data_IF_556607507751
#
_entry.id   IF_556607507751
#
_cell.length_a   1.000
_cell.length_b   1.000
_cell.length_c   1.000
_cell.angle_alpha   90.00
_cell.angle_beta   90.00
_cell.angle_gamma   90.00
#
_symmetry.space_group_name_H-M   'P 1'
#
loop_
_entity.id
_entity.type
_entity.pdbx_description
1 polymer ?
#
# COMPACT_ATOMS: atom_id res chain seq x y z
N UNK A 1 -54.76 -62.22 60.26
CA UNK A 1 -54.76 -60.94 59.32
C UNK A 1 -53.47 -60.18 59.32
N UNK A 2 -52.55 -60.20 58.37
CA UNK A 2 -51.32 -59.45 58.46
C UNK A 2 -51.92 -58.33 57.30
N UNK A 3 -51.62 -57.17 57.62
CA UNK A 3 -51.62 -55.63 56.72
C UNK A 3 -50.57 -55.91 55.82
N UNK A 4 -50.78 -55.16 54.32
CA UNK A 4 -49.60 -55.15 53.79
C UNK A 4 -49.03 -53.52 53.89
N UNK A 5 -47.57 -53.24 53.31
CA UNK A 5 -46.41 -52.06 53.70
C UNK A 5 -47.48 -50.44 52.62
N UNK A 6 -47.44 -49.67 53.05
CA UNK A 6 -46.58 -48.21 52.15
C UNK A 6 -46.00 -48.17 50.94
N UNK A 7 -46.29 -48.03 49.75
CA UNK A 7 -45.36 -47.76 49.06
C UNK A 7 -45.02 -46.30 48.79
N UNK A 8 -43.76 -45.73 48.79
CA UNK A 8 -43.14 -44.33 48.32
C UNK A 8 -42.98 -44.52 46.92
N UNK A 9 -43.52 -43.00 47.01
CA UNK A 9 -43.49 -42.71 45.22
C UNK A 9 -42.00 -41.52 45.30
N UNK A 10 -41.34 -42.14 44.14
CA UNK A 10 -39.92 -41.31 44.47
C UNK A 10 -40.47 -40.44 43.01
N UNK A 11 -40.19 -38.94 43.03
CA UNK A 11 -40.61 -38.00 41.81
C UNK A 11 -38.85 -38.03 41.56
N UNK A 12 -38.82 -37.74 40.01
CA UNK A 12 -37.89 -37.93 39.33
C UNK A 12 -37.22 -35.85 39.52
N UNK A 13 -35.84 -35.89 39.61
CA UNK A 13 -35.40 -34.39 39.84
C UNK A 13 -35.34 -34.39 38.67
N UNK A 14 -35.52 -33.25 37.93
CA UNK A 14 -34.99 -33.14 36.62
C UNK A 14 -33.86 -32.29 37.15
N UNK A 15 -32.39 -32.47 36.50
CA UNK A 15 -31.53 -31.34 36.66
C UNK A 15 -31.73 -30.45 35.44
N UNK A 16 -31.83 -29.37 35.45
CA UNK A 16 -31.43 -28.64 34.07
C UNK A 16 -30.25 -28.18 33.92
N UNK A 17 -29.35 -28.75 33.38
CA UNK A 17 -28.26 -28.75 32.41
C UNK A 17 -27.97 -26.92 32.22
N UNK A 18 -27.04 -26.34 33.09
CA UNK A 18 -26.48 -25.31 32.42
C UNK A 18 -25.30 -25.34 31.22
N UNK A 19 -25.82 -25.01 29.97
CA UNK A 19 -25.15 -25.01 28.98
C UNK A 19 -23.87 -24.22 29.25
N UNK A 20 -22.83 -24.42 28.89
CA UNK A 20 -21.56 -24.06 29.24
C UNK A 20 -21.32 -22.65 28.42
N UNK A 21 -22.18 -21.27 28.67
CA UNK A 21 -21.64 -20.31 27.73
C UNK A 21 -20.16 -20.18 27.51
N UNK A 22 -20.30 -20.66 26.29
CA UNK A 22 -18.33 -20.21 25.72
C UNK A 22 -18.68 -18.55 25.53
N UNK A 23 -17.51 -18.40 26.60
CA UNK A 23 -16.94 -17.11 26.76
C UNK A 23 -16.13 -16.95 25.40
N UNK A 24 -16.72 -16.03 24.57
CA UNK A 24 -16.39 -15.68 23.24
C UNK A 24 -14.45 -15.17 23.75
N UNK A 25 -13.35 -15.54 23.60
CA UNK A 25 -11.97 -14.32 23.86
C UNK A 25 -12.45 -13.49 23.24
N UNK A 26 -12.53 -11.88 23.39
CA UNK A 26 -12.82 -10.70 22.66
C UNK A 26 -10.98 -10.72 21.82
N UNK A 27 -11.35 -9.99 20.86
CA UNK A 27 -10.22 -10.76 19.26
C UNK A 27 -9.56 -9.33 20.38
N UNK A 28 -8.08 -9.21 20.02
CA UNK A 28 -7.19 -7.99 20.12
C UNK A 28 -7.94 -6.78 19.35
N UNK A 29 -7.58 -5.79 19.83
CA UNK A 29 -8.56 -4.54 19.50
C UNK A 29 -10.35 -4.54 18.93
N UNK A 30 -10.62 -5.48 19.42
CA UNK A 30 -12.14 -5.30 18.99
C UNK A 30 -13.00 -5.06 20.12
N UNK A 31 -13.72 -4.18 20.16
CA UNK A 31 -14.66 -3.35 21.65
C UNK A 31 -15.70 -3.83 20.79
N UNK A 32 -16.92 -3.67 22.01
CA UNK A 32 -18.26 -3.01 21.63
C UNK A 32 -18.70 -1.84 20.96
N UNK A 33 -17.38 -0.94 21.07
CA UNK A 33 -17.64 0.51 20.31
C UNK A 33 -16.62 1.08 19.68
N UNK A 34 -15.82 -0.05 19.55
CA UNK A 34 -14.36 0.10 18.55
C UNK A 34 -13.71 -1.33 17.48
N UNK A 35 -13.22 -0.66 16.53
CA UNK A 35 -12.03 -1.56 15.97
C UNK A 35 -10.89 -0.82 15.79
N UNK A 36 -9.84 -1.12 16.26
CA UNK A 36 -7.92 -0.63 16.54
C UNK A 36 -7.37 -1.11 15.25
N UNK A 37 -6.97 -0.05 14.62
CA UNK A 37 -5.62 -0.45 13.57
C UNK A 37 -4.77 0.12 13.75
N UNK A 38 -3.82 -0.52 13.50
CA UNK A 38 -2.82 -0.10 14.05
C UNK A 38 -1.87 -0.03 11.83
N UNK A 39 -1.02 1.60 12.28
CA UNK A 39 -0.35 2.11 10.72
C UNK A 39 1.26 2.36 11.50
N UNK A 40 1.83 1.68 10.83
CA UNK A 40 3.27 2.73 10.47
C UNK A 40 3.11 3.12 9.44
N UNK A 41 3.77 4.61 8.87
CA UNK A 41 3.52 5.04 7.91
C UNK A 41 5.32 6.05 7.46
N UNK A 42 5.79 6.19 6.86
CA UNK A 42 6.92 6.98 6.75
C UNK A 42 6.36 8.36 6.36
N UNK A 43 6.03 9.43 7.28
CA UNK A 43 5.94 10.84 7.62
C UNK A 43 6.90 11.81 7.61
N UNK A 44 7.83 10.94 7.99
CA UNK A 44 9.34 11.95 8.26
C UNK A 44 9.00 13.67 8.75
N UNK A 45 7.95 13.14 10.20
CA UNK A 45 7.52 14.67 10.90
C UNK A 45 6.45 15.75 9.98
N UNK A 46 6.06 14.70 9.02
CA UNK A 46 5.45 15.54 8.00
C UNK A 46 6.08 15.89 6.44
N UNK A 47 7.50 15.79 6.52
CA UNK A 47 8.07 16.13 5.33
C UNK A 47 7.72 15.46 4.08
N UNK A 48 7.28 13.56 4.30
CA UNK A 48 6.92 13.21 3.15
C UNK A 48 5.38 13.60 2.99
N UNK A 49 5.57 14.42 1.37
CA UNK A 49 4.34 14.93 1.27
C UNK A 49 3.36 13.75 0.64
N UNK A 50 3.97 12.53 0.19
CA UNK A 50 3.36 11.57 -0.36
C UNK A 50 2.76 10.83 0.92
N UNK A 51 3.65 10.63 1.88
CA UNK A 51 2.95 9.68 3.19
C UNK A 51 1.64 10.41 3.85
N UNK A 52 2.04 11.83 3.87
CA UNK A 52 1.14 12.80 4.60
C UNK A 52 -0.43 12.68 3.60
N UNK A 53 -0.25 12.88 2.33
CA UNK A 53 -1.37 12.66 1.52
C UNK A 53 -1.88 11.32 1.53
N UNK A 54 -1.41 10.33 2.05
CA UNK A 54 -1.56 9.00 1.80
C UNK A 54 -2.56 8.88 2.85
N UNK A 55 -2.01 9.33 4.03
CA UNK A 55 -2.69 9.24 5.45
C UNK A 55 -3.76 10.52 5.31
N UNK A 56 -3.97 11.52 4.58
CA UNK A 56 -5.53 12.32 4.61
C UNK A 56 -6.30 11.40 3.88
N UNK A 57 -6.16 10.38 2.85
CA UNK A 57 -6.75 9.85 2.25
C UNK A 57 -7.40 8.77 2.86
N UNK A 58 -6.78 7.88 3.69
CA UNK A 58 -6.94 6.87 4.75
C UNK A 58 -7.86 8.03 5.52
N UNK A 59 -7.54 8.91 6.29
CA UNK A 59 -8.69 9.71 7.16
C UNK A 59 -9.76 9.74 6.75
N UNK A 60 -9.62 10.54 5.67
CA UNK A 60 -10.94 10.49 4.69
C UNK A 60 -11.78 9.46 4.74
N UNK A 61 -11.68 8.18 4.46
CA UNK A 61 -12.69 7.23 3.73
C UNK A 61 -13.22 6.52 5.60
N UNK A 62 -12.04 6.26 6.87
CA UNK A 62 -12.84 6.10 8.05
C UNK A 62 -13.28 7.08 8.78
N UNK A 63 -13.49 8.26 8.62
CA UNK A 63 -14.31 9.44 9.04
C UNK A 63 -15.45 8.93 8.24
N UNK A 64 -15.65 9.42 7.23
CA UNK A 64 -16.99 9.55 6.57
C UNK A 64 -17.49 7.81 6.93
N UNK A 65 -16.65 6.67 7.02
CA UNK A 65 -17.35 5.22 7.44
C UNK A 65 -17.68 5.52 8.74
N UNK A 66 -17.01 6.11 10.41
CA UNK A 66 -17.56 6.49 11.10
C UNK A 66 -18.78 7.15 11.67
N UNK A 67 -19.18 8.14 10.39
CA UNK A 67 -19.79 9.22 10.42
C UNK A 67 -21.19 8.16 10.09
N UNK A 68 -21.33 7.21 9.41
CA UNK A 68 -22.16 6.24 8.93
C UNK A 68 -22.50 5.07 9.33
N UNK A 69 -22.08 5.07 10.95
CA UNK A 69 -22.32 4.17 11.93
C UNK A 69 -21.11 2.89 12.05
N UNK A 70 -19.96 2.90 11.06
CA UNK A 70 -18.79 2.46 11.74
C UNK A 70 -18.97 1.05 10.86
N UNK A 71 -18.42 -0.21 10.90
CA UNK A 71 -18.48 -1.71 10.62
C UNK A 71 -18.96 -2.09 11.84
N UNK A 72 -19.87 -3.11 11.59
CA UNK A 72 -20.32 -3.97 12.39
C UNK A 72 -21.07 -3.05 13.96
N UNK A 73 -21.36 -1.87 13.76
CA UNK A 73 -22.18 -1.09 14.85
C UNK A 73 -20.82 -0.41 15.67
N UNK A 74 -19.20 -0.91 15.11
CA UNK A 74 -17.95 -0.16 15.68
C UNK A 74 -17.50 0.81 14.70
N UNK A 75 -16.97 2.07 15.35
CA UNK A 75 -16.42 3.00 15.36
C UNK A 75 -14.20 2.49 14.57
N UNK A 76 -13.92 2.70 13.72
CA UNK A 76 -12.94 2.60 13.38
C UNK A 76 -11.81 3.22 14.21
N UNK A 77 -10.85 2.98 14.43
CA UNK A 77 -10.18 3.71 15.20
C UNK A 77 -8.41 3.24 14.81
N UNK A 78 -7.60 4.31 14.30
CA UNK A 78 -6.37 4.41 13.76
C UNK A 78 -5.36 4.87 14.27
N UNK A 79 -4.43 3.87 14.55
CA UNK A 79 -3.02 4.25 15.73
C UNK A 79 -2.37 4.44 14.10
N UNK A 80 -1.43 5.73 14.50
CA UNK A 80 -0.05 5.99 13.50
C UNK A 80 0.84 6.01 14.23
N UNK A 81 2.18 5.07 13.50
CA UNK A 81 3.20 5.75 14.20
C UNK A 81 4.04 6.10 12.85
N UNK A 82 5.35 7.17 13.18
CA UNK A 82 5.91 7.26 12.20
C UNK A 82 7.35 6.98 12.16
N UNK A 83 7.42 5.95 10.70
CA UNK A 83 9.21 4.99 10.88
C UNK A 83 9.88 5.74 10.44
N UNK A 84 9.78 6.73 9.99
CA UNK A 84 11.11 7.55 9.19
C UNK A 84 11.81 7.59 8.55
N UNK A 85 11.25 6.50 7.48
CA UNK A 85 11.55 5.65 6.40
C UNK A 85 12.58 4.95 6.79
N UNK A 86 12.97 3.98 8.14
CA UNK A 86 13.75 3.01 8.55
C UNK A 86 12.77 2.04 8.94
N UNK A 87 13.14 0.94 7.76
CA UNK A 87 12.73 -0.29 8.76
C UNK A 87 13.11 -0.96 9.45
N UNK A 88 13.79 -0.84 10.24
CA UNK A 88 14.17 -0.96 11.70
C UNK A 88 12.92 -0.48 13.02
N UNK A 89 12.67 0.89 12.56
CA UNK A 89 12.22 1.32 13.25
C UNK A 89 10.44 1.18 12.65
N UNK A 90 10.17 0.87 11.56
CA UNK A 90 8.81 0.48 11.08
C UNK A 90 8.56 -1.22 11.54
N UNK A 91 9.25 -1.78 11.90
CA UNK A 91 9.32 -2.87 12.64
C UNK A 91 9.12 -3.09 14.07
N UNK A 92 9.71 -2.26 15.09
CA UNK A 92 9.36 -1.97 16.05
C UNK A 92 7.96 -1.21 16.18
N UNK A 93 8.12 -0.19 15.48
CA UNK A 93 6.60 0.05 15.06
C UNK A 93 5.44 -0.53 15.43
N UNK A 94 5.49 -1.68 14.47
CA UNK A 94 4.12 -2.90 13.76
C UNK A 94 4.31 -4.03 15.57
N UNK A 95 5.41 -4.16 15.81
CA UNK A 95 5.29 -5.15 16.96
C UNK A 95 4.69 -4.14 18.56
N UNK A 96 5.08 -2.92 17.97
CA UNK A 96 4.75 -2.07 19.62
C UNK A 96 3.23 -2.17 19.40
N UNK A 97 2.60 -1.87 17.90
CA UNK A 97 1.28 -1.44 18.25
C UNK A 97 0.41 -3.08 18.10
N UNK A 98 1.12 -4.07 17.62
CA UNK A 98 0.18 -5.63 18.14
C UNK A 98 0.43 -6.04 19.69
N UNK A 99 1.97 -6.11 20.45
CA UNK A 99 2.23 -6.32 21.60
C UNK A 99 1.37 -5.61 22.43
N UNK A 100 1.73 -4.05 22.54
CA UNK A 100 1.09 -3.47 23.65
C UNK A 100 -0.12 -2.46 23.43
N UNK A 101 -0.14 -1.96 22.07
CA UNK A 101 -1.73 -1.37 21.89
C UNK A 101 -2.88 -2.60 21.35
N UNK A 102 -1.95 -3.91 21.39
CA UNK A 102 -3.39 -4.94 21.16
C UNK A 102 -4.62 -4.27 19.46
N UNK A 103 -3.13 -3.94 18.99
CA UNK A 103 -4.43 -3.24 17.68
C UNK A 103 -4.93 -4.31 16.85
N UNK A 104 -6.18 -4.52 16.42
CA UNK A 104 -6.69 -5.99 15.35
C UNK A 104 -6.42 -6.06 14.52
N UNK A 105 -5.47 -5.56 13.25
CA UNK A 105 -4.33 -5.78 12.39
C UNK A 105 -3.43 -4.55 11.81
N UNK A 106 -2.41 -4.90 11.49
CA UNK A 106 -1.67 -3.35 10.89
C UNK A 106 -2.09 -3.53 9.47
N UNK A 107 -1.97 -2.39 9.05
CA UNK A 107 -2.79 -1.61 8.11
C UNK A 107 -1.95 -0.12 7.30
N UNK A 108 -1.71 -0.74 6.12
CA UNK A 108 -0.92 0.58 4.99
C UNK A 108 0.54 0.27 5.46
N UNK A 109 1.12 1.42 5.51
CA UNK A 109 2.76 1.37 5.08
C UNK A 109 2.59 2.01 3.99
N UNK A 110 4.07 2.69 3.74
CA UNK A 110 4.23 3.07 2.13
C UNK A 110 5.84 2.21 2.23
N UNK A 111 6.65 3.06 1.43
CA UNK A 111 8.19 2.73 1.08
C UNK A 111 8.24 1.02 0.90
N UNK A 112 8.89 0.72 0.03
CA UNK A 112 9.40 -0.40 -0.22
C UNK A 112 10.08 -1.86 1.37
N UNK A 113 10.76 -0.83 1.45
CA UNK A 113 11.99 -1.25 2.61
C UNK A 113 11.15 -1.63 4.14
N UNK A 114 10.11 -0.47 4.63
CA UNK A 114 9.56 -0.13 6.28
C UNK A 114 8.33 -1.27 5.64
N UNK A 115 7.27 -1.34 4.70
CA UNK A 115 6.68 -2.26 4.45
C UNK A 115 6.83 -3.75 4.11
N UNK A 116 7.95 -3.50 3.69
CA UNK A 116 8.38 -5.62 4.02
C UNK A 116 8.65 -5.70 5.34
N UNK A 117 9.15 -5.02 6.21
CA UNK A 117 9.56 -4.96 7.70
C UNK A 117 8.31 -4.96 8.69
N UNK A 118 7.01 -4.27 8.19
CA UNK A 118 5.91 -4.37 8.74
C UNK A 118 5.44 -6.03 8.39
N UNK A 119 5.24 -6.27 7.33
CA UNK A 119 4.81 -7.38 6.78
C UNK A 119 5.71 -8.56 7.71
N UNK A 120 6.98 -8.46 8.07
CA UNK A 120 7.61 -9.46 8.67
C UNK A 120 7.35 -9.31 10.33
N UNK A 121 6.67 -8.44 10.95
CA UNK A 121 6.34 -8.55 12.40
C UNK A 121 5.00 -8.96 12.08
N UNK A 122 4.12 -8.63 11.28
CA UNK A 122 2.74 -8.76 11.15
C UNK A 122 2.59 -10.62 11.15
N UNK A 123 3.55 -10.89 9.97
CA UNK A 123 3.71 -12.86 9.70
C UNK A 123 4.08 -13.42 11.07
N UNK A 124 5.18 -12.67 11.82
CA UNK A 124 6.11 -13.56 13.05
C UNK A 124 4.84 -13.56 14.22
N UNK A 125 4.24 -12.36 14.33
CA UNK A 125 3.15 -12.06 15.17
C UNK A 125 1.77 -12.79 15.25
N UNK A 126 1.63 -13.37 14.00
CA UNK A 126 0.26 -13.90 13.35
C UNK A 126 -0.99 -13.30 12.69
N UNK A 127 -0.41 -12.07 13.07
CA UNK A 127 -1.51 -10.43 12.71
C UNK A 127 -1.68 -10.72 11.26
N UNK A 128 -2.93 -10.17 10.72
CA UNK A 128 -3.19 -10.02 9.45
C UNK A 128 -2.49 -9.12 9.02
N UNK A 129 -1.71 -8.27 7.80
CA UNK A 129 -1.35 -6.89 7.02
C UNK A 129 -2.21 -6.58 5.92
N UNK A 130 -2.97 -5.78 6.20
CA UNK A 130 -3.41 -5.36 5.03
C UNK A 130 -3.67 -4.05 4.72
N UNK A 131 -3.35 -3.86 3.08
CA UNK A 131 -3.31 -3.01 2.01
C UNK A 131 -1.68 -2.01 1.95
N UNK A 132 -0.50 -3.14 2.08
CA UNK A 132 0.70 -2.05 2.07
C UNK A 132 0.47 -1.66 0.76
N UNK A 133 0.85 -0.14 0.82
CA UNK A 133 1.30 1.19 0.02
C UNK A 133 2.31 0.97 -0.98
N UNK A 134 2.81 -0.34 -0.73
CA UNK A 134 4.33 -0.24 -1.19
C UNK A 134 4.19 -1.57 -2.99
N UNK A 135 5.17 -1.32 -4.27
CA UNK A 135 5.02 -2.24 -4.98
C UNK A 135 6.15 -3.38 -5.23
N UNK A 136 6.54 -3.50 -3.90
CA UNK A 136 7.88 -4.74 -3.06
C UNK A 136 7.29 -5.93 -3.85
N UNK A 137 8.00 -7.08 -4.29
CA UNK A 137 7.67 -8.20 -4.56
C UNK A 137 7.52 -9.27 -3.22
N UNK A 138 8.86 -8.56 -2.08
CA UNK A 138 8.83 -9.73 -0.78
C UNK A 138 6.85 -9.71 -0.37
N UNK A 139 6.15 -8.36 -0.62
CA UNK A 139 4.63 -8.35 -0.47
C UNK A 139 3.47 -9.71 -1.58
N UNK A 140 4.53 -10.68 -2.10
CA UNK A 140 3.73 -11.38 -2.69
C UNK A 140 4.33 -12.48 -2.82
N UNK A 141 5.90 -12.29 -3.25
CA UNK A 141 6.50 -13.76 -3.34
C UNK A 141 7.75 -14.01 -2.40
N UNK A 142 8.00 -14.83 -2.01
CA UNK A 142 6.47 -16.38 -1.61
C UNK A 142 4.99 -15.91 -1.27
N UNK A 143 4.61 -16.42 -1.17
CA UNK A 143 3.23 -16.49 -0.92
C UNK A 143 3.04 -15.69 0.67
N UNK A 144 2.98 -14.93 0.90
CA UNK A 144 2.29 -14.40 2.37
C UNK A 144 0.76 -14.40 2.49
N UNK A 145 0.59 -15.12 3.48
CA UNK A 145 -0.64 -15.58 3.96
C UNK A 145 -1.84 -14.44 4.55
N UNK A 146 -1.08 -14.05 5.43
CA UNK A 146 -1.03 -12.96 6.15
C UNK A 146 -1.21 -11.06 5.92
N UNK A 147 -0.98 -11.40 4.29
CA UNK A 147 -0.78 -10.09 3.96
C UNK A 147 -1.38 -9.90 2.44
N UNK A 148 -2.27 -8.47 2.29
CA UNK A 148 -3.29 -8.31 1.57
C UNK A 148 -2.85 -7.32 0.30
N UNK A 149 -2.09 -7.04 -0.07
CA UNK A 149 -2.02 -6.19 -1.25
C UNK A 149 -3.14 -5.24 -1.48
N UNK A 150 -3.24 -3.89 -1.75
CA UNK A 150 -4.48 -3.53 -2.76
C UNK A 150 -4.14 -3.19 -4.14
N UNK A 151 -2.89 -2.54 -4.38
CA UNK A 151 -2.85 -1.97 -5.44
C UNK A 151 -1.56 -3.43 -6.43
N UNK A 152 -1.47 -2.68 -7.51
CA UNK A 152 -0.28 -3.64 -8.63
C UNK A 152 1.30 -3.67 -7.79
N UNK A 153 1.91 -4.96 -8.66
CA UNK A 153 3.32 -4.54 -8.15
C UNK A 153 4.12 -3.59 -8.97
N UNK A 154 5.01 -3.50 -8.24
CA UNK A 154 6.14 -2.53 -8.70
C UNK A 154 6.89 -3.23 -10.16
N UNK A 155 6.92 -4.59 -10.41
CA UNK A 155 6.86 -5.47 -11.82
C UNK A 155 6.23 -4.99 -13.01
N UNK A 156 4.72 -4.84 -12.10
CA UNK A 156 3.86 -4.50 -13.57
C UNK A 156 4.37 -3.35 -14.22
N UNK A 157 4.23 -1.54 -13.00
CA UNK A 157 4.67 -0.74 -13.30
C UNK A 157 5.96 -0.44 -14.60
N UNK A 158 7.16 -1.38 -14.10
CA UNK A 158 7.78 -1.41 -14.91
C UNK A 158 7.97 -1.70 -15.79
N UNK A 159 7.17 -3.34 -15.92
CA UNK A 159 6.49 -3.78 -17.21
C UNK A 159 6.40 -2.46 -18.15
N UNK A 160 5.22 -1.77 -17.97
CA UNK A 160 4.83 -0.98 -18.31
C UNK A 160 5.35 0.46 -18.99
N UNK A 161 6.37 0.73 -18.26
CA UNK A 161 7.15 1.40 -18.44
C UNK A 161 8.31 1.23 -19.51
N UNK A 162 8.41 0.10 -19.32
CA UNK A 162 9.46 -0.50 -20.61
C UNK A 162 8.88 -0.30 -21.93
N UNK A 163 7.79 -1.34 -21.77
CA UNK A 163 6.90 -1.41 -22.99
C UNK A 163 6.43 -0.43 -23.52
N UNK A 164 6.23 0.73 -22.90
CA UNK A 164 6.02 2.24 -23.55
C UNK A 164 6.75 2.57 -24.47
N UNK A 165 8.57 2.77 -23.56
CA UNK A 165 9.70 2.93 -24.03
C UNK A 165 10.27 2.65 -25.58
N UNK A 166 9.79 1.43 -25.31
CA UNK A 166 9.83 0.11 -26.61
C UNK A 166 9.24 0.65 -27.52
N UNK A 167 7.92 1.04 -27.21
CA UNK A 167 6.97 1.37 -28.61
C UNK A 167 6.88 2.39 -29.24
N UNK A 168 8.04 3.36 -28.26
CA UNK A 168 9.13 4.77 -29.20
C UNK A 168 10.08 4.58 -29.56
N UNK A 169 10.11 3.42 -29.16
CA UNK A 169 11.80 2.56 -30.24
C UNK A 169 12.80 2.72 -29.85
N UNK A 170 13.03 3.28 -28.07
CA UNK A 170 14.02 3.45 -26.80
C UNK A 170 14.23 1.64 -26.79
N UNK A 171 15.58 1.31 -26.58
CA UNK A 171 16.11 -0.05 -26.29
C UNK A 171 17.13 -0.31 -25.67
N UNK A 172 17.53 0.98 -24.76
CA UNK A 172 18.51 1.30 -23.65
C UNK A 172 17.82 1.96 -22.37
N UNK A 173 17.94 1.41 -21.29
CA UNK A 173 17.29 1.72 -20.29
C UNK A 173 18.57 1.75 -18.99
N UNK A 174 18.35 3.36 -18.28
CA UNK A 174 19.15 3.23 -17.24
C UNK A 174 18.11 2.91 -15.83
N UNK A 175 18.47 2.23 -14.85
CA UNK A 175 17.07 2.05 -13.25
C UNK A 175 17.80 2.91 -12.38
N UNK A 176 17.34 3.43 -11.37
CA UNK A 176 17.95 4.47 -10.27
C UNK A 176 17.45 3.81 -9.56
N UNK A 177 18.32 3.30 -7.92
CA UNK A 177 17.21 2.45 -6.82
C UNK A 177 17.79 2.89 -5.77
N UNK A 178 17.26 2.58 -5.00
CA UNK A 178 17.52 2.55 -3.52
C UNK A 178 18.66 1.41 -3.62
N UNK A 179 19.87 2.05 -2.67
CA UNK A 179 20.80 0.79 -2.20
C UNK A 179 20.43 0.30 -1.32
N UNK A 180 19.37 -0.95 -1.78
CA UNK A 180 18.43 -2.13 -0.41
C UNK A 180 18.40 -3.14 -0.78
N UNK A 181 18.28 -4.14 0.17
CA UNK A 181 17.85 -5.78 -0.34
C UNK A 181 16.26 -5.58 -1.47
N UNK A 182 15.33 -4.85 -1.10
CA UNK A 182 14.46 -4.39 -1.88
C UNK A 182 14.50 -3.85 -3.09
N UNK A 183 15.92 -3.26 -3.27
CA UNK A 183 16.22 -2.70 -3.97
C UNK A 183 16.90 -3.58 -5.11
N UNK A 184 17.80 -4.39 -4.74
CA UNK A 184 17.99 -5.04 -5.49
C UNK A 184 17.31 -6.03 -6.29
N UNK A 185 16.09 -6.44 -5.25
CA UNK A 185 15.06 -7.39 -6.04
C UNK A 185 14.57 -6.59 -6.65
N UNK A 186 13.90 -5.38 -7.24
CA UNK A 186 13.82 -4.63 -8.15
C UNK A 186 15.07 -4.81 -8.77
N UNK A 187 15.79 -4.22 -9.15
CA UNK A 187 16.71 -4.11 -9.98
C UNK A 187 16.88 -5.82 -10.77
N UNK A 188 16.54 -6.97 -10.20
CA UNK A 188 16.25 -8.30 -10.69
C UNK A 188 14.92 -8.48 -11.42
N UNK A 189 14.23 -7.90 -11.15
CA UNK A 189 12.62 -8.00 -11.66
C UNK A 189 13.40 -7.03 -13.07
N UNK A 190 13.98 -5.81 -12.91
CA UNK A 190 14.07 -5.04 -14.28
C UNK A 190 15.35 -5.59 -15.37
N UNK A 191 15.93 -6.22 -14.62
CA UNK A 191 16.52 -7.04 -15.79
C UNK A 191 15.62 -8.53 -16.24
N UNK A 192 15.23 -8.88 -15.14
CA UNK A 192 13.80 -10.11 -16.17
C UNK A 192 13.28 -9.73 -17.22
N UNK A 193 12.72 -8.27 -16.68
CA UNK A 193 12.08 -7.67 -18.39
C UNK A 193 12.64 -7.04 -19.31
N UNK A 194 13.76 -6.83 -18.87
CA UNK A 194 14.74 -6.24 -19.90
C UNK A 194 15.14 -7.80 -21.32
N UNK A 195 15.25 -8.68 -20.28
CA UNK A 195 15.26 -10.41 -21.07
C UNK A 195 13.84 -10.10 -21.95
N UNK A 196 13.17 -10.15 -21.29
CA UNK A 196 11.60 -10.51 -21.66
C UNK A 196 10.65 -9.48 -22.94
N UNK A 197 11.23 -8.34 -23.06
CA UNK A 197 10.90 -7.25 -23.69
C UNK A 197 12.15 -6.52 -24.88
N UNK A 198 12.51 -7.41 -24.52
CA UNK A 198 14.40 -7.45 -25.46
C UNK A 198 14.76 -5.65 -25.48
N UNK A 199 14.52 -5.41 -24.24
CA UNK A 199 15.66 -3.83 -23.69
C UNK A 199 16.87 -4.71 -23.23
N UNK A 200 17.79 -3.59 -23.49
CA UNK A 200 19.08 -3.87 -22.81
C UNK A 200 18.83 -2.68 -21.54
N UNK A 201 19.04 -3.32 -20.21
CA UNK A 201 19.31 -2.23 -18.67
C UNK A 201 20.69 -2.39 -19.03
N UNK A 202 21.56 -0.77 -19.58
CA UNK A 202 22.99 -0.46 -19.45
C UNK A 202 23.19 0.32 -18.39
N UNK A 203 22.47 0.52 -17.17
CA UNK A 203 22.76 1.21 -16.06
C UNK A 203 22.38 1.20 -14.78
N UNK A 204 23.22 0.73 -13.73
CA UNK A 204 22.21 0.55 -12.61
C UNK A 204 22.95 1.80 -11.73
N UNK A 205 22.37 2.46 -10.60
CA UNK A 205 22.26 3.83 -10.08
C UNK A 205 21.67 3.47 -8.91
N UNK A 206 22.65 2.77 -8.04
CA UNK A 206 22.10 2.57 -6.85
C UNK A 206 22.31 4.21 -5.87
N UNK A 207 21.50 4.10 -5.00
CA UNK A 207 22.14 5.30 -4.21
C UNK A 207 21.24 4.91 -2.79
N UNK A 208 22.59 5.72 -1.42
CA UNK A 208 21.95 5.66 -0.23
C UNK A 208 21.07 7.17 0.16
N UNK A 209 20.37 6.94 1.44
CA UNK A 209 19.29 7.97 1.85
C UNK A 209 19.97 9.52 1.81
N UNK A 210 21.33 9.14 2.56
CA UNK A 210 22.62 10.10 2.81
C UNK A 210 23.25 10.83 1.83
N UNK A 211 22.19 10.02 0.54
CA UNK A 211 23.82 10.39 -0.74
C UNK A 211 23.87 11.94 -0.95
N UNK A 212 25.08 12.11 -1.11
CA UNK A 212 25.63 13.85 -1.30
C UNK A 212 25.49 14.47 -2.86
N UNK A 213 25.68 15.66 -3.27
CA UNK A 213 25.52 16.07 -4.29
C UNK A 213 27.03 15.49 -5.18
N UNK A 214 28.03 15.09 -4.45
CA UNK A 214 29.10 15.03 -5.80
C UNK A 214 28.72 13.32 -5.95
N UNK A 215 28.04 12.49 -5.50
CA UNK A 215 27.52 10.93 -5.57
C UNK A 215 26.72 11.45 -6.69
N UNK A 216 25.37 11.99 -6.30
CA UNK A 216 24.96 12.40 -7.55
C UNK A 216 25.12 12.66 -8.62
N UNK A 217 26.06 13.57 -8.72
CA UNK A 217 27.02 14.20 -9.78
C UNK A 217 28.08 13.18 -10.64
N UNK A 218 28.36 12.60 -9.58
CA UNK A 218 29.02 11.17 -10.16
C UNK A 218 27.84 10.16 -10.84
N UNK A 219 26.35 10.02 -10.52
CA UNK A 219 25.75 9.18 -11.16
C UNK A 219 25.27 9.80 -12.29
N UNK A 220 25.51 10.90 -12.47
CA UNK A 220 25.32 11.58 -13.51
C UNK A 220 26.20 11.79 -15.15
N UNK A 221 27.64 11.47 -13.99
CA UNK A 221 28.61 11.17 -15.43
C UNK A 221 28.57 9.59 -15.89
N UNK A 222 27.76 9.10 -14.92
CA UNK A 222 27.74 7.34 -15.42
C UNK A 222 26.25 7.42 -16.64
N UNK A 223 25.52 8.26 -16.39
CA UNK A 223 23.99 8.25 -16.84
C UNK A 223 24.54 8.69 -18.27
N UNK A 224 25.29 9.90 -18.47
CA UNK A 224 25.63 10.42 -19.65
C UNK A 224 26.66 9.47 -20.48
N UNK A 225 27.54 8.72 -19.76
CA UNK A 225 28.35 7.87 -20.45
C UNK A 225 27.36 6.57 -20.94
N UNK A 226 26.39 6.16 -20.64
CA UNK A 226 25.59 4.77 -20.68
C UNK A 226 25.01 4.60 -21.83
N UNK A 227 24.68 5.79 -22.47
CA UNK A 227 23.72 5.89 -23.78
C UNK A 227 22.44 5.36 -23.61
N UNK A 228 21.99 5.48 -21.96
CA UNK A 228 20.58 5.28 -21.64
C UNK A 228 19.33 5.98 -22.61
N UNK A 229 18.93 5.66 -23.02
CA UNK A 229 17.48 6.03 -23.94
C UNK A 229 16.17 6.70 -22.85
N UNK A 230 15.67 5.70 -22.04
CA UNK A 230 15.15 5.94 -20.68
C UNK A 230 15.80 5.68 -19.36
N UNK A 231 15.47 6.36 -18.51
CA UNK A 231 15.51 6.41 -16.97
C UNK A 231 14.73 6.12 -16.11
N UNK A 232 14.41 5.22 -15.34
CA UNK A 232 13.20 5.31 -14.20
C UNK A 232 13.96 5.08 -12.87
N UNK A 233 12.72 5.57 -12.13
CA UNK A 233 13.36 4.75 -10.24
C UNK A 233 12.75 3.90 -9.66
N UNK A 234 13.20 3.43 -8.73
CA UNK A 234 12.63 2.85 -7.45
C UNK A 234 13.26 3.73 -6.37
N UNK A 235 12.41 4.32 -5.26
CA UNK A 235 12.88 4.95 -3.81
C UNK A 235 12.22 6.38 -4.17
N UNK A 236 13.58 7.31 -2.99
CA UNK A 236 12.97 8.74 -2.39
C UNK A 236 13.02 9.80 -3.88
N UNK A 237 11.85 10.41 -4.16
CA UNK A 237 11.20 10.75 -5.07
C UNK A 237 12.30 12.47 -5.27
N UNK A 238 12.52 12.31 -3.98
CA UNK A 238 13.25 13.99 -3.67
C UNK A 238 14.73 13.79 -4.42
N UNK A 239 15.46 12.24 -4.10
CA UNK A 239 16.71 12.02 -4.08
C UNK A 239 16.95 11.90 -6.25
N UNK A 240 15.48 11.39 -6.67
CA UNK A 240 15.59 11.65 -8.21
C UNK A 240 15.43 12.44 -8.84
N UNK A 241 14.38 13.78 -8.11
CA UNK A 241 14.32 15.37 -8.11
C UNK A 241 15.69 15.85 -8.34
N UNK A 242 16.60 15.47 -7.90
CA UNK A 242 18.33 16.12 -7.89
C UNK A 242 19.13 15.33 -8.79
N UNK A 243 19.03 14.24 -9.21
CA UNK A 243 19.03 13.89 -10.27
C UNK A 243 18.55 14.24 -11.38
N UNK A 244 17.54 14.34 -11.87
CA UNK A 244 16.71 14.87 -12.84
C UNK A 244 17.23 16.19 -13.63
N UNK A 245 17.36 17.24 -12.42
CA UNK A 245 18.01 18.61 -12.35
C UNK A 245 19.42 18.52 -12.65
N UNK A 246 20.60 17.98 -11.97
CA UNK A 246 21.94 17.64 -12.13
C UNK A 246 22.07 17.11 -13.98
N UNK A 247 21.13 15.78 -14.30
CA UNK A 247 21.49 15.85 -15.21
C UNK A 247 20.68 16.12 -16.80
N UNK A 248 20.10 17.03 -16.05
CA UNK A 248 19.38 18.57 -17.59
C UNK A 248 20.55 19.22 -17.36
N UNK A 249 20.98 19.60 -16.21
CA UNK A 249 22.22 20.96 -16.55
C UNK A 249 23.42 20.23 -16.96
N UNK A 250 23.52 18.59 -16.96
CA UNK A 250 24.67 18.12 -17.75
C UNK A 250 24.54 17.98 -19.24
N UNK A 251 23.45 18.26 -19.80
CA UNK A 251 22.71 18.01 -20.95
C UNK A 251 22.39 16.91 -21.25
N UNK A 252 22.35 15.83 -20.42
CA UNK A 252 21.84 14.35 -20.53
C UNK A 252 20.34 14.01 -21.07
N UNK A 253 20.26 13.61 -22.32
CA UNK A 253 19.02 13.65 -23.18
C UNK A 253 18.04 12.39 -23.16
N UNK A 254 18.25 11.30 -22.12
CA UNK A 254 17.56 10.57 -21.70
C UNK A 254 16.44 10.42 -20.98
N UNK A 255 14.92 10.20 -21.64
CA UNK A 255 13.81 10.26 -20.80
C UNK A 255 13.61 10.11 -19.71
N UNK A 256 12.83 10.53 -18.83
CA UNK A 256 12.92 10.30 -17.68
C UNK A 256 11.55 9.99 -17.00
N UNK A 257 11.27 8.76 -16.68
CA UNK A 257 9.95 8.14 -16.07
C UNK A 257 9.98 7.71 -15.00
N UNK A 258 8.81 7.55 -14.42
CA UNK A 258 8.72 7.13 -13.20
C UNK A 258 7.44 6.58 -12.47
N UNK A 259 7.67 5.55 -11.45
CA UNK A 259 6.45 5.02 -10.96
C UNK A 259 5.70 5.87 -10.13
N UNK A 260 4.67 5.54 -9.52
CA UNK A 260 3.28 6.05 -9.05
C UNK A 260 3.64 6.59 -8.06
N UNK A 261 4.55 6.10 -6.72
CA UNK A 261 5.13 6.78 -5.55
C UNK A 261 5.92 7.93 -5.62
N UNK A 262 4.95 9.04 -5.03
CA UNK A 262 5.62 10.39 -4.92
C UNK A 262 5.16 11.14 -6.34
N UNK A 263 4.44 10.23 -7.32
CA UNK A 263 4.74 11.03 -8.88
C UNK A 263 4.24 12.51 -8.88
N UNK A 264 3.20 12.88 -8.04
CA UNK A 264 2.10 14.16 -8.02
C UNK A 264 3.34 15.42 -7.45
N UNK A 265 4.01 15.00 -6.34
CA UNK A 265 4.55 15.49 -5.90
C UNK A 265 6.43 16.14 -6.67
N UNK A 266 6.53 15.00 -7.36
CA UNK A 266 8.23 15.01 -8.41
C UNK A 266 7.56 15.87 -9.72
N UNK A 267 6.29 15.71 -10.30
CA UNK A 267 6.43 16.59 -11.02
C UNK A 267 5.90 18.41 -10.50
N UNK A 268 4.99 18.57 -9.36
CA UNK A 268 5.15 19.59 -8.95
C UNK A 268 6.67 19.99 -8.70
N UNK A 269 6.85 19.56 -8.43
CA UNK A 269 9.01 20.44 -7.67
C UNK A 269 9.44 20.60 -9.21
N UNK A 270 9.30 19.66 -9.73
CA UNK A 270 10.18 19.63 -11.30
C UNK A 270 9.89 21.01 -12.00
N UNK A 271 8.69 21.21 -11.76
CA UNK A 271 8.28 22.42 -12.76
C UNK A 271 8.18 21.99 -14.50
N UNK A 272 8.57 22.93 -14.98
CA UNK A 272 8.84 22.53 -16.84
C UNK A 272 10.05 21.65 -16.85
N UNK A 273 10.70 20.93 -16.08
CA UNK A 273 11.59 19.94 -16.12
C UNK A 273 10.49 18.38 -16.22
N UNK A 274 9.91 18.65 -15.92
CA UNK A 274 8.50 17.09 -15.60
C UNK A 274 8.17 17.83 -17.17
N UNK A 275 7.64 18.59 -18.12
CA UNK A 275 7.15 18.16 -19.23
C UNK A 275 8.08 16.27 -19.98
N UNK A 276 6.60 16.07 -20.50
CA UNK A 276 7.04 15.02 -21.57
C UNK A 276 7.17 13.76 -20.21
N UNK A 277 7.72 13.95 -19.21
CA UNK A 277 7.52 13.04 -18.20
C UNK A 277 6.57 11.87 -17.71
N UNK A 278 6.78 10.53 -18.17
CA UNK A 278 6.14 9.24 -18.25
C UNK A 278 5.84 8.97 -16.93
N UNK A 279 4.40 8.32 -16.29
CA UNK A 279 4.23 8.29 -14.92
C UNK A 279 3.87 6.84 -14.95
N UNK A 280 4.47 5.79 -14.23
CA UNK A 280 3.15 4.49 -14.01
C UNK A 280 2.38 4.65 -12.86
N UNK A 281 1.04 4.71 -12.99
CA UNK A 281 -0.06 4.83 -11.86
C UNK A 281 -0.68 3.29 -11.66
N UNK A 282 -0.81 3.32 -10.43
CA UNK A 282 -1.78 2.11 -9.71
C UNK A 282 -2.99 2.78 -9.55
N UNK A 283 -3.46 3.67 -9.81
CA UNK A 283 -4.84 4.32 -9.14
C UNK A 283 -4.82 4.92 -10.60
N UNK A 284 -6.39 4.88 -11.41
CA UNK A 284 -6.90 6.07 -12.07
C UNK A 284 -6.87 7.82 -11.44
N UNK A 285 -6.83 8.69 -12.25
CA UNK A 285 -6.37 9.54 -12.66
C UNK A 285 -7.57 10.13 -11.62
N UNK A 286 -7.02 11.16 -10.21
CA UNK A 286 -7.20 11.11 -9.12
C UNK A 286 -8.36 12.91 -9.18
N UNK A 287 -7.77 13.73 -10.31
CA UNK A 287 -8.68 14.82 -10.90
C UNK A 287 -9.84 14.94 -11.54
N UNK A 288 -10.07 13.44 -12.24
CA UNK A 288 -11.29 13.32 -13.41
C UNK A 288 -12.16 12.62 -12.94
N UNK A 289 -13.48 12.91 -12.69
CA UNK A 289 -14.52 12.50 -12.21
C UNK A 289 -15.24 11.03 -13.14
N UNK A 290 -14.72 10.71 -13.96
CA UNK A 290 -14.88 9.68 -14.93
C UNK A 290 -15.67 8.22 -14.46
N UNK A 291 -14.47 7.80 -13.33
CA UNK A 291 -15.27 6.36 -12.45
C UNK A 291 -16.13 6.37 -11.26
N UNK A 292 -17.01 5.53 -11.03
CA UNK A 292 -17.06 5.67 -9.52
C UNK A 292 -16.42 5.94 -8.49
N UNK A 293 -15.08 5.46 -8.73
CA UNK A 293 -14.40 5.37 -7.31
C UNK A 293 -13.83 6.87 -7.48
N UNK A 294 -13.27 7.57 -8.34
CA UNK A 294 -12.74 8.75 -8.66
C UNK A 294 -13.59 9.85 -8.34
N UNK A 295 -15.12 9.80 -8.26
CA UNK A 295 -16.29 10.70 -7.84
C UNK A 295 -16.27 10.58 -6.65
N UNK A 296 -16.79 9.04 -5.84
CA UNK A 296 -16.30 8.77 -4.78
C UNK A 296 -15.64 9.61 -3.59
N UNK A 297 -14.10 9.39 -4.21
CA UNK A 297 -13.23 9.89 -3.69
C UNK A 297 -12.82 11.54 -3.29
N UNK A 298 -13.62 12.02 -4.66
CA UNK A 298 -13.48 13.70 -4.59
C UNK A 298 -14.48 14.34 -3.53
N UNK A 299 -15.76 13.28 -3.63
CA UNK A 299 -16.71 13.99 -2.58
C UNK A 299 -16.48 13.73 -1.19
N UNK A 300 -15.64 12.80 -1.07
CA UNK A 300 -15.52 12.13 0.27
C UNK A 300 -14.44 13.13 1.00
N UNK A 301 -13.63 12.96 -0.16
CA UNK A 301 -12.27 13.94 0.72
C UNK A 301 -12.12 15.47 0.75
N UNK A 302 -12.61 16.07 -0.41
CA UNK A 302 -13.68 17.13 -0.36
C UNK A 302 -14.24 17.78 0.44
N UNK A 303 -14.94 17.02 1.29
CA UNK A 303 -15.95 16.91 2.52
C UNK A 303 -14.54 16.89 3.84
N UNK A 304 -14.42 15.49 3.91
CA UNK A 304 -13.14 15.27 5.50
C UNK A 304 -12.30 15.87 5.04
N UNK A 305 -11.68 16.38 3.98
CA UNK A 305 -10.03 17.05 3.94
C UNK A 305 -9.91 18.62 3.40
N UNK A 306 -11.18 19.43 3.60
CA UNK A 306 -10.88 20.77 3.46
C UNK A 306 -9.62 21.23 2.87
N UNK A 307 -9.54 21.89 1.68
CA UNK A 307 -8.12 22.61 1.09
C UNK A 307 -6.75 21.98 0.86
N UNK A 308 -7.19 20.42 0.82
CA UNK A 308 -6.46 19.84 0.55
C UNK A 308 -5.91 19.19 -0.96
N UNK A 309 -4.94 18.90 -1.57
CA UNK A 309 -5.12 18.82 -2.90
C UNK A 309 -5.45 17.68 -3.12
N UNK A 310 -6.08 17.26 -4.72
CA UNK A 310 -6.14 15.98 -5.01
C UNK A 310 -4.95 15.45 -5.14
N UNK A 311 -4.23 14.03 -5.01
CA UNK A 311 -3.09 13.34 -5.90
C UNK A 311 -3.65 12.16 -5.91
N UNK A 312 -2.40 11.11 -6.66
CA UNK A 312 -2.41 10.43 -6.21
C UNK A 312 -2.22 9.73 -5.12
N UNK A 313 -1.70 9.75 -3.78
CA UNK A 313 -1.57 9.02 -3.15
C UNK A 313 -3.08 9.32 -1.73
N UNK A 314 -3.76 10.57 -1.98
CA UNK A 314 -4.50 10.86 -1.34
C UNK A 314 -5.53 9.58 -1.75
N UNK A 315 -5.78 9.44 -2.75
CA UNK A 315 -6.87 8.42 -3.59
C UNK A 315 -6.23 7.30 -3.74
N UNK A 316 -4.92 6.69 -3.61
CA UNK A 316 -4.39 5.16 -2.94
C UNK A 316 -4.89 4.89 -1.62
N UNK A 317 -4.38 5.94 -0.80
CA UNK A 317 -5.22 6.08 0.88
C UNK A 317 -6.52 6.04 1.16
N UNK A 318 -7.21 6.37 0.20
CA UNK A 318 -8.54 6.64 0.34
C UNK A 318 -8.93 5.04 -0.52
N UNK A 319 -8.75 4.84 -1.63
CA UNK A 319 -8.78 3.20 -1.92
C UNK A 319 -8.61 1.98 -0.89
N UNK A 320 -7.84 2.41 -0.64
CA UNK A 320 -7.07 1.00 0.68
C UNK A 320 -7.40 1.22 1.63
N UNK A 321 -8.32 2.23 2.14
CA UNK A 321 -9.03 2.24 3.35
C UNK A 321 -10.44 1.78 3.31
N UNK A 322 -10.63 1.99 2.09
CA UNK A 322 -12.17 1.48 0.98
C UNK A 322 -11.99 0.02 1.15
N UNK A 323 -11.13 -0.48 0.62
CA UNK A 323 -10.80 -1.91 0.69
C UNK A 323 -10.81 -2.68 2.42
N UNK A 324 -10.53 -1.76 3.16
CA UNK A 324 -9.81 -2.61 4.25
C UNK A 324 -11.56 -2.38 5.10
N UNK A 325 -12.00 -1.86 4.53
CA UNK A 325 -14.26 -1.10 5.48
C UNK A 325 -14.96 -2.52 4.95
N UNK A 326 -14.40 -2.70 3.80
CA UNK A 326 -15.15 -3.91 3.06
C UNK A 326 -14.06 -5.28 3.35
N UNK A 327 -13.25 -5.55 4.06
CA UNK A 327 -12.80 -6.68 4.37
C UNK A 327 -13.41 -6.57 6.30
N UNK A 328 -13.46 -5.85 6.77
CA UNK A 328 -13.53 -5.90 7.86
C UNK A 328 -15.89 -6.05 7.76
N UNK A 329 -16.06 -5.55 6.92
CA UNK A 329 -17.33 -6.37 6.92
C UNK A 329 -18.17 -7.28 6.45
N UNK A 330 -16.72 -7.96 5.56
CA UNK A 330 -17.06 -9.57 5.53
C UNK A 330 -16.53 -10.50 6.65
N UNK A 331 -15.85 -9.69 7.88
CA UNK A 331 -15.60 -10.47 9.35
C UNK A 331 -16.89 -10.81 9.54
N UNK A 332 -17.98 -10.40 9.09
CA UNK A 332 -19.02 -10.47 9.97
C UNK A 332 -19.63 -9.24 11.32
N UNK A 333 -20.81 -9.54 11.84
CA UNK A 333 -21.32 -8.52 12.86
C UNK A 333 -19.86 -8.66 14.41
N UNK A 334 -19.36 -9.66 14.42
CA UNK A 334 -18.50 -10.29 15.29
C UNK A 334 -16.98 -10.38 14.70
N UNK A 335 -16.68 -9.43 14.69
CA UNK A 335 -15.12 -9.80 13.77
C UNK A 335 -14.08 -10.13 14.69
N UNK A 336 -13.23 -10.97 14.51
CA UNK A 336 -12.25 -11.59 15.24
C UNK A 336 -11.15 -11.94 13.68
N UNK A 337 -9.83 -12.04 14.53
CA UNK A 337 -8.86 -12.61 13.10
C UNK A 337 -8.94 -13.04 12.18
N UNK A 338 -9.56 -14.17 12.50
CA UNK A 338 -9.47 -15.69 11.84
C UNK A 338 -10.87 -15.49 10.77
N UNK A 339 -12.23 -14.62 11.57
CA UNK A 339 -13.16 -14.57 10.20
C UNK A 339 -12.74 -13.41 9.49
N UNK A 340 -12.10 -12.20 9.84
CA UNK A 340 -11.46 -11.65 8.81
C UNK A 340 -10.59 -12.45 7.67
N UNK A 341 -9.69 -13.06 8.30
CA UNK A 341 -9.20 -14.04 6.99
C UNK A 341 -9.88 -14.76 6.34
N UNK A 342 -10.72 -15.67 6.69
CA UNK A 342 -11.83 -16.41 6.03
C UNK A 342 -12.79 -15.36 4.98
N UNK A 343 -13.16 -14.25 5.59
CA UNK A 343 -13.33 -13.38 4.84
C UNK A 343 -12.90 -13.17 4.10
N UNK A 344 -11.82 -13.07 3.29
CA UNK A 344 -10.53 -12.36 2.28
C UNK A 344 -10.32 -13.85 1.51
N UNK A 345 -10.65 -15.23 2.20
CA UNK A 345 -10.06 -16.37 1.33
C UNK A 345 -10.85 -16.73 0.50
N UNK A 346 -10.16 -16.78 -1.18
CA UNK A 346 -10.56 -17.14 -2.77
C UNK A 346 -11.45 -16.16 -3.30
N UNK A 347 -11.34 -14.25 -2.67
CA UNK A 347 -12.40 -13.48 -2.81
C UNK A 347 -11.55 -12.57 -3.75
N UNK A 348 -13.02 -11.92 -4.68
CA UNK A 348 -12.64 -10.76 -5.21
C UNK A 348 -13.29 -9.25 -4.67
N UNK A 349 -12.47 -8.10 -4.04
CA UNK A 349 -13.43 -7.27 -3.53
C UNK A 349 -13.84 -6.29 -4.74
N UNK A 350 -14.93 -5.80 -4.54
CA UNK A 350 -14.85 -4.64 -6.01
C UNK A 350 -15.72 -3.35 -5.31
N UNK A 351 -14.63 -2.59 -5.24
CA UNK A 351 -14.59 -1.01 -4.98
C UNK A 351 -14.57 -0.19 -5.54
N UNK A 352 -15.70 0.40 -5.63
CA UNK A 352 -16.44 1.14 -6.60
C UNK A 352 -15.94 1.29 -8.11
N UNK A 353 -16.01 -0.05 -8.41
CA UNK A 353 -15.87 -0.55 -9.58
C UNK A 353 -14.10 -1.08 -9.95
N UNK A 354 -13.25 -1.08 -8.87
CA UNK A 354 -11.74 -1.34 -8.68
C UNK A 354 -12.65 -3.09 -8.45
N UNK A 355 -11.36 -4.24 -8.92
CA UNK A 355 -11.26 -5.31 -8.65
C UNK A 355 -9.85 -5.77 -7.72
N UNK A 356 -9.86 -6.37 -6.75
CA UNK A 356 -9.09 -6.56 -6.20
C UNK A 356 -9.37 -8.08 -5.46
N UNK A 357 -8.24 -8.80 -5.94
CA UNK A 357 -8.35 -10.20 -6.33
C UNK A 357 -7.60 -11.14 -4.77
N UNK A 358 -7.70 -12.02 -4.33
CA UNK A 358 -7.02 -13.14 -3.20
C UNK A 358 -7.13 -14.52 -3.42
N UNK A 359 -6.47 -14.92 -4.15
CA UNK A 359 -6.62 -16.52 -4.19
C UNK A 359 -5.44 -17.52 -3.09
N UNK A 360 -6.14 -18.60 -3.11
CA UNK A 360 -5.13 -19.36 -2.41
C UNK A 360 -3.98 -19.76 -3.01
N UNK A 361 -2.66 -19.00 -2.17
CA UNK A 361 -1.71 -18.97 -2.71
C UNK A 361 -0.86 -18.02 -3.73
N UNK A 362 -2.02 -17.30 -3.61
CA UNK A 362 -1.39 -15.68 -4.57
C UNK A 362 -2.58 -14.49 -4.33
N UNK A 363 -2.00 -13.25 -3.12
CA UNK A 363 -2.46 -12.43 -3.05
C UNK A 363 -1.86 -10.97 -4.07
N UNK A 364 -2.93 -10.76 -4.94
CA UNK A 364 -2.35 -10.30 -6.27
C UNK A 364 -2.39 -8.81 -5.66
N UNK A 365 -3.99 -8.27 -5.47
CA UNK A 365 -4.71 -7.22 -5.51
C UNK A 365 -5.14 -6.92 -6.55
N UNK A 366 -5.38 -5.44 -7.05
CA UNK A 366 -5.40 -4.89 -8.32
C UNK A 366 -4.09 -5.53 -9.10
N UNK A 367 -5.10 -5.54 -10.52
CA UNK A 367 -3.55 -5.70 -11.80
C UNK A 367 -3.58 -3.88 -12.18
N UNK A 368 -4.61 -3.17 -11.97
CA UNK A 368 -3.93 -1.38 -12.50
C UNK A 368 -2.86 -0.80 -13.11
N UNK A 369 -2.40 -0.98 -13.86
CA UNK A 369 -1.36 -0.12 -14.09
C UNK A 369 -1.76 0.78 -15.39
N UNK A 370 -1.88 1.92 -15.39
CA UNK A 370 -2.04 3.04 -16.64
C UNK A 370 -0.60 4.28 -16.52
N UNK A 371 -0.66 4.81 -17.68
CA UNK A 371 1.06 5.55 -17.96
C UNK A 371 -0.22 6.85 -18.20
N UNK A 372 0.92 8.12 -17.18
CA UNK A 372 0.43 9.26 -17.70
C UNK A 372 1.57 9.79 -17.83
N UNK A 373 1.62 11.24 -18.81
CA UNK A 373 2.41 11.93 -19.73
C UNK A 373 1.96 13.09 -18.88
N UNK A 374 3.35 13.79 -18.27
CA UNK A 374 2.78 15.32 -17.83
C UNK A 374 3.12 16.33 -19.11
N UNK A 375 1.46 17.34 -19.24
CA UNK A 375 1.83 18.43 -19.97
C UNK A 375 2.54 19.38 -19.39
N UNK A 376 2.40 20.14 -21.10
CA UNK A 376 3.29 21.36 -21.08
C UNK A 376 2.84 22.69 -19.58
N UNK A 377 1.62 22.24 -19.34
CA UNK A 377 0.66 22.82 -17.93
C UNK A 377 1.03 22.03 -16.80
N UNK A 378 1.63 21.31 -16.51
CA UNK A 378 1.92 20.33 -15.33
C UNK A 378 0.84 19.64 -15.41
N UNK A 379 0.22 19.10 -16.18
CA UNK A 379 -1.12 18.18 -15.60
C UNK A 379 -0.89 17.06 -16.03
N UNK A 380 -1.19 15.57 -15.24
CA UNK A 380 -1.22 14.70 -15.74
C UNK A 380 -2.41 14.27 -16.97
N UNK A 381 -1.81 13.46 -18.04
CA UNK A 381 -3.08 13.09 -19.17
C UNK A 381 -2.49 11.72 -19.49
N UNK A 382 -3.84 11.04 -18.85
CA UNK A 382 -3.98 9.23 -19.28
C UNK A 382 -3.96 9.03 -20.74
#
# INVERSE_FOLDING_TARGET
MKCPPLAAALLPLVLLGLSPSLTQAAADGVTPEQILIGQTLTLQGGKNEYGTAVLAGVQAAIEQTNRNGGVAGRKLVLKVMDDDNKSALAEANARQLVTQDKVFLLFGSIEGGPSTAVMKAAVDLKVPFFGPMAGSPTLRTPHQPLVFPVRAEHKDEFRALMLHARSLGMGRVAFVRSDSETGQLHLANVQRLARETGIEAVTDLPFKSDIGDADIAAMVRQLADSKAQMVFNHGGAGMYEKLIRQARQAGVKAAFYGVNSGSSQLASHLGDLAHGMIFAQVMPSPWERKTALTRAYQDTFSSGQPGQPFSYGSLEGYLTARALIEALRRAGPNPSRDSFLAGLRNTELSIEGMKISYRDGAHTGMSLVDLAIVTREGRFRH
#
